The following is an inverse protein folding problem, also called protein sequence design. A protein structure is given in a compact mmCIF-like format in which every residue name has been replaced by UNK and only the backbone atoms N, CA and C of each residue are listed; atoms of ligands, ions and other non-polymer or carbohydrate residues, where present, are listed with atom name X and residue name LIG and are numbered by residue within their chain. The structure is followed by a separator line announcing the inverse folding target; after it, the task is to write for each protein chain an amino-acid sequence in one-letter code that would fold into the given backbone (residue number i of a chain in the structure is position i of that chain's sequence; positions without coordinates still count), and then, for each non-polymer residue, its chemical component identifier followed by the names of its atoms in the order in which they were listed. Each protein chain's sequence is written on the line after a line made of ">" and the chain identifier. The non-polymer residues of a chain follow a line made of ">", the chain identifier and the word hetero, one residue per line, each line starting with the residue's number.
data_IF_714847893298
#
_entry.id   IF_714847893298
#
_cell.length_a   1.000
_cell.length_b   1.000
_cell.length_c   1.000
_cell.angle_alpha   90.00
_cell.angle_beta   90.00
_cell.angle_gamma   90.00
#
_symmetry.space_group_name_H-M   'P 1'
#
loop_
_entity.id
_entity.type
_entity.pdbx_description
1 polymer ?
#
# COMPACT_ATOMS: atom_id res chain seq x y z
N UNK A 1 -3.80 19.26 -10.41
CA UNK A 1 -4.72 18.38 -10.86
C UNK A 1 -3.96 17.58 -11.82
N UNK A 2 -2.96 16.60 -11.12
CA UNK A 2 -2.61 15.46 -11.74
C UNK A 2 -2.16 14.01 -11.20
N UNK A 3 -3.42 13.75 -11.09
CA UNK A 3 -3.97 12.11 -10.39
C UNK A 3 -5.06 11.94 -11.39
N UNK A 4 -4.86 11.78 -12.45
CA UNK A 4 -5.85 11.06 -13.59
C UNK A 4 -5.30 9.99 -14.78
N UNK A 5 -4.19 9.98 -14.28
CA UNK A 5 -3.32 9.65 -16.00
C UNK A 5 -3.22 7.92 -15.68
N UNK A 6 -3.61 7.42 -14.69
CA UNK A 6 -3.84 5.87 -14.95
C UNK A 6 -5.87 5.26 -14.59
N UNK A 7 -6.42 5.23 -15.65
CA UNK A 7 -8.30 5.07 -15.40
C UNK A 7 -8.17 3.57 -14.55
N UNK A 8 -7.69 3.93 -13.27
CA UNK A 8 -8.16 2.66 -12.60
C UNK A 8 -9.02 3.61 -11.03
N UNK A 9 -10.72 3.35 -12.07
CA UNK A 9 -11.14 3.72 -10.29
C UNK A 9 -10.62 3.50 -9.22
N UNK A 10 -9.45 4.06 -8.29
CA UNK A 10 -9.96 3.80 -6.80
C UNK A 10 -10.44 4.33 -5.99
N UNK A 11 -11.54 3.17 -5.10
CA UNK A 11 -12.36 3.59 -4.36
C UNK A 11 -11.88 4.35 -3.21
N UNK A 12 -12.34 5.60 -2.53
CA UNK A 12 -11.86 6.42 -1.29
C UNK A 12 -11.59 5.29 -0.40
N UNK A 13 -12.36 4.28 0.07
CA UNK A 13 -11.88 3.36 0.86
C UNK A 13 -10.55 2.81 0.86
N UNK A 14 -9.64 2.26 -0.43
CA UNK A 14 -8.70 1.95 -0.60
C UNK A 14 -7.55 3.15 -0.45
N UNK A 15 -7.69 4.18 -1.25
CA UNK A 15 -7.08 5.53 -0.78
C UNK A 15 -6.96 5.71 0.30
N UNK A 16 -7.71 5.63 1.34
CA UNK A 16 -7.98 6.12 3.01
C UNK A 16 -7.20 4.58 3.59
N UNK A 17 -7.02 3.32 3.06
CA UNK A 17 -6.47 2.46 3.93
C UNK A 17 -4.89 2.80 3.25
N UNK A 18 -4.54 2.91 2.14
CA UNK A 18 -3.41 3.19 2.10
C UNK A 18 -2.21 4.03 2.32
N UNK A 19 -3.36 5.45 2.59
CA UNK A 19 -2.59 6.39 3.25
C UNK A 19 -3.06 6.22 4.50
N UNK A 20 -2.97 5.36 5.36
CA UNK A 20 -3.25 4.78 6.70
C UNK A 20 -2.05 4.49 7.14
N UNK A 21 -1.77 3.05 5.93
CA UNK A 21 -0.52 1.92 6.24
C UNK A 21 0.42 2.62 5.95
N UNK A 22 0.64 3.22 4.64
CA UNK A 22 2.08 3.52 3.99
C UNK A 22 2.33 5.32 4.90
N UNK A 23 3.39 5.41 5.63
CA UNK A 23 3.15 6.72 6.25
C UNK A 23 5.02 7.03 5.93
N UNK A 24 5.06 6.05 5.56
CA UNK A 24 7.25 6.15 5.27
C UNK A 24 7.70 7.45 3.82
N UNK A 25 7.06 7.54 3.18
CA UNK A 25 7.21 8.83 1.84
C UNK A 25 6.38 8.40 0.68
N UNK A 26 6.71 9.49 -0.24
CA UNK A 26 5.64 8.96 -1.43
C UNK A 26 5.86 8.40 -2.47
N UNK A 27 7.41 7.89 -2.34
CA UNK A 27 7.79 6.88 -3.28
C UNK A 27 6.75 5.82 -3.24
N UNK A 28 7.32 5.14 -1.70
CA UNK A 28 6.67 3.82 -1.12
C UNK A 28 4.88 3.73 -1.30
N UNK A 29 4.71 5.21 -1.15
CA UNK A 29 3.13 5.32 -1.74
C UNK A 29 3.03 5.26 -2.60
N UNK A 30 3.82 5.38 -3.75
CA UNK A 30 3.66 5.41 -5.21
C UNK A 30 3.65 3.63 -5.64
N UNK A 31 4.48 3.48 -5.04
CA UNK A 31 4.75 1.38 -5.20
C UNK A 31 4.07 0.63 -4.46
N UNK A 32 3.45 1.20 -3.51
CA UNK A 32 2.21 0.22 -3.08
C UNK A 32 0.94 0.65 -4.05
N UNK A 33 0.63 1.84 -4.95
CA UNK A 33 -0.79 2.18 -5.52
C UNK A 33 -0.38 1.13 -6.95
N UNK A 34 0.99 0.91 -7.16
CA UNK A 34 1.72 0.45 -8.41
C UNK A 34 1.26 -0.88 -8.05
N UNK A 35 1.64 -1.60 -6.76
CA UNK A 35 1.32 -2.94 -6.03
C UNK A 35 -0.22 -3.51 -6.58
N UNK A 36 -1.04 -2.69 -5.84
CA UNK A 36 -2.56 -3.08 -5.77
C UNK A 36 -2.92 -2.89 -7.18
N UNK A 37 -2.40 -1.92 -8.40
CA UNK A 37 -2.91 -1.53 -10.07
C UNK A 37 -2.71 -3.47 -10.86
N UNK A 38 -1.34 -3.56 -10.11
CA UNK A 38 -0.91 -5.22 -10.49
C UNK A 38 -1.55 -6.33 -10.23
N UNK A 39 -1.85 -6.41 -8.94
CA UNK A 39 -2.53 -7.77 -8.52
C UNK A 39 -4.06 -7.54 -8.96
N UNK A 40 -4.20 -6.53 -8.75
CA UNK A 40 -6.19 -5.95 -9.71
C UNK A 40 -5.45 -6.92 -11.04
N UNK A 41 -5.01 -6.14 -12.10
CA UNK A 41 -4.52 -6.68 -13.22
C UNK A 41 -3.97 -8.39 -13.36
N UNK A 42 -3.32 -9.14 -12.72
CA UNK A 42 -3.20 -10.49 -12.21
C UNK A 42 -4.25 -11.30 -11.80
N UNK A 43 -5.17 -10.98 -11.05
CA UNK A 43 -6.33 -11.63 -10.13
C UNK A 43 -7.80 -11.25 -11.31
N UNK A 44 -7.57 -10.02 -11.97
CA UNK A 44 -8.72 -9.77 -12.84
C UNK A 44 -10.07 -9.09 -11.94
N UNK A 45 -10.06 -8.50 -10.61
CA UNK A 45 -10.63 -8.45 -9.54
C UNK A 45 -10.37 -7.09 -10.02
N UNK A 46 -11.46 -6.51 -9.69
CA UNK A 46 -11.66 -4.85 -9.21
C UNK A 46 -10.63 -4.95 -8.00
N UNK A 47 -10.23 -3.14 -7.73
CA UNK A 47 -9.61 -2.81 -7.11
C UNK A 47 -10.12 -2.51 -5.59
N UNK A 48 -10.43 -3.53 -4.63
CA UNK A 48 -10.92 -3.31 -3.03
C UNK A 48 -9.98 -3.43 -2.03
N UNK A 49 -10.57 -3.06 -0.98
CA UNK A 49 -9.49 -3.09 0.48
C UNK A 49 -8.63 -4.24 0.87
N UNK A 50 -9.59 -5.23 0.33
CA UNK A 50 -9.05 -6.75 0.28
C UNK A 50 -8.23 -7.01 -0.49
N UNK A 51 -8.17 -6.61 -1.67
CA UNK A 51 -7.44 -7.18 -2.33
C UNK A 51 -5.69 -6.19 -2.37
N UNK A 52 -5.97 -4.83 -1.52
CA UNK A 52 -5.05 -4.24 -0.87
C UNK A 52 -4.39 -4.14 0.14
N UNK A 53 -5.23 -5.09 0.78
CA UNK A 53 -4.29 -5.86 2.26
C UNK A 53 -3.11 -6.78 1.54
N UNK A 54 -3.56 -7.65 0.84
CA UNK A 54 -3.40 -8.63 0.00
C UNK A 54 -1.98 -8.43 -0.68
N UNK A 55 -2.32 -7.00 -1.41
CA UNK A 55 -1.16 -6.65 -2.32
C UNK A 55 0.33 -6.09 -1.23
N UNK A 56 -0.18 -5.81 0.05
CA UNK A 56 0.49 -4.90 0.96
C UNK A 56 0.96 -5.91 1.90
N UNK A 57 0.55 -6.83 1.92
CA UNK A 57 0.78 -8.00 3.19
C UNK A 57 2.24 -7.69 3.34
N UNK A 58 3.55 -8.05 2.42
CA UNK A 58 4.71 -8.13 3.21
C UNK A 58 5.19 -6.52 3.14
N UNK A 59 4.75 -5.94 2.73
CA UNK A 59 5.16 -4.39 3.46
C UNK A 59 4.59 -3.99 4.96
N UNK A 60 3.19 -4.77 5.14
CA UNK A 60 2.48 -4.62 6.45
C UNK A 60 3.76 -5.67 7.47
N UNK A 61 4.09 -6.44 6.84
CA UNK A 61 4.52 -7.15 7.78
C UNK A 61 6.30 -6.98 7.89
N UNK A 62 7.06 -6.13 7.19
CA UNK A 62 8.16 -5.57 6.96
C UNK A 62 7.94 -4.63 8.04
N UNK A 63 7.27 -3.77 7.96
CA UNK A 63 6.63 -2.36 9.20
C UNK A 63 6.80 -3.20 10.24
N UNK A 64 5.88 -3.87 10.41
CA UNK A 64 5.39 -4.68 12.09
C UNK A 64 7.40 -5.42 12.51
N UNK A 65 8.16 -5.59 11.75
CA UNK A 65 9.49 -6.72 12.30
C UNK A 65 10.38 -5.55 12.51
N UNK A 66 10.39 -4.15 11.64
CA UNK A 66 11.10 -2.94 11.41
C UNK A 66 10.66 -2.61 13.40
N UNK A 67 9.90 -2.25 13.41
CA UNK A 67 9.01 -1.70 14.83
C UNK A 67 9.51 -2.34 15.65
N UNK A 68 9.75 -3.83 16.06
CA UNK A 68 10.13 -4.69 16.78
C UNK A 68 11.50 -4.92 16.83
N UNK A 69 11.98 -4.21 15.83
CA UNK A 69 13.79 -4.94 16.17
C UNK A 69 14.10 -2.82 16.62
N UNK A 70 13.48 -1.86 16.48
CA UNK A 70 14.22 -0.98 16.96
C UNK A 70 13.93 -0.46 18.40
N UNK A 71 13.28 -1.49 19.30
CA UNK A 71 13.56 -0.99 20.34
C UNK A 71 14.64 -1.87 21.51
N UNK A 72 15.72 -2.12 20.28
CA UNK A 72 16.53 -2.42 21.11
C UNK A 72 17.84 -1.50 21.12
N UNK A 73 18.29 -0.83 22.26
CA UNK A 73 19.39 0.20 22.23
C UNK A 73 19.17 1.44 22.34
N UNK A 74 18.32 2.14 22.55
CA UNK A 74 18.68 3.52 23.23
C UNK A 74 19.40 3.40 24.34
N UNK A 75 21.06 4.20 24.09
CA UNK A 75 21.93 3.69 25.33
C UNK A 75 21.59 4.19 26.44
#
# INVERSE_FOLDING_TARGET
>A
KKALERGVEFPNDVAFFVANTVRSNVRELEGALHRIIANAGFTGRSVDVELAREALRDILVYQEKQISIENIQQT
#
